data_IF_400024901026
#
_entry.id   IF_400024901026
#
_cell.length_a   1.000
_cell.length_b   1.000
_cell.length_c   1.000
_cell.angle_alpha   90.00
_cell.angle_beta   90.00
_cell.angle_gamma   90.00
#
_symmetry.space_group_name_H-M   'P 1'
#
loop_
_entity.id
_entity.type
_entity.pdbx_description
1 polymer ?
#
# COMPACT_ATOMS: atom_id res chain seq x y z
N UNK A 1 -68.00 18.64 -59.52
CA UNK A 1 -67.82 18.64 -58.07
C UNK A 1 -66.83 19.91 -57.79
N UNK A 2 -67.00 20.52 -57.38
CA UNK A 2 -66.28 21.98 -56.48
C UNK A 2 -64.95 21.76 -57.24
N UNK A 3 -64.42 23.07 -58.11
CA UNK A 3 -63.86 24.52 -56.91
C UNK A 3 -63.34 24.25 -56.05
N UNK A 4 -61.69 25.49 -56.31
CA UNK A 4 -61.56 26.38 -56.47
C UNK A 4 -59.64 26.68 -56.83
N UNK A 5 -60.00 27.73 -57.57
CA UNK A 5 -58.50 28.35 -57.60
C UNK A 5 -57.56 29.06 -56.75
N UNK A 6 -56.12 29.19 -56.70
CA UNK A 6 -55.33 29.98 -56.60
C UNK A 6 -55.80 31.39 -55.88
N UNK A 7 -54.84 31.74 -54.86
CA UNK A 7 -54.05 33.11 -55.03
C UNK A 7 -53.14 33.52 -53.76
N UNK A 8 -51.76 34.01 -53.64
CA UNK A 8 -50.80 34.63 -52.62
C UNK A 8 -51.64 36.10 -52.43
N UNK A 9 -51.03 36.74 -51.57
CA UNK A 9 -51.28 37.75 -50.97
C UNK A 9 -50.40 38.11 -49.55
N UNK A 10 -49.59 38.91 -49.83
CA UNK A 10 -48.30 39.61 -48.79
C UNK A 10 -48.30 40.63 -47.60
N UNK A 11 -48.55 40.74 -46.52
CA UNK A 11 -48.27 42.20 -45.41
C UNK A 11 -49.21 42.35 -44.86
N UNK A 12 -49.38 42.84 -43.38
CA UNK A 12 -48.55 43.43 -42.41
C UNK A 12 -48.91 42.89 -40.88
N UNK A 13 -47.95 43.41 -39.80
CA UNK A 13 -48.09 43.08 -38.77
C UNK A 13 -48.64 43.61 -38.04
N UNK A 14 -49.29 42.92 -36.88
CA UNK A 14 -49.87 43.31 -35.61
C UNK A 14 -49.82 42.74 -33.91
N UNK A 15 -48.53 43.63 -33.11
CA UNK A 15 -48.66 43.75 -31.84
C UNK A 15 -48.31 42.55 -31.09
N UNK A 16 -47.30 42.58 -30.61
CA UNK A 16 -46.65 42.34 -29.26
C UNK A 16 -48.14 42.25 -28.30
N UNK A 17 -48.33 41.24 -27.74
CA UNK A 17 -48.11 41.00 -26.30
C UNK A 17 -46.96 40.12 -25.62
N UNK A 18 -46.22 41.13 -24.65
CA UNK A 18 -45.37 40.03 -24.00
C UNK A 18 -46.45 39.75 -22.82
N UNK A 19 -46.36 38.44 -22.57
CA UNK A 19 -46.29 37.56 -21.40
C UNK A 19 -44.87 36.86 -20.63
N UNK A 20 -44.26 37.75 -20.39
CA UNK A 20 -42.98 37.63 -19.19
C UNK A 20 -43.76 36.37 -18.43
N UNK A 21 -44.10 35.12 -18.67
CA UNK A 21 -43.14 34.39 -17.76
C UNK A 21 -42.05 33.66 -17.55
N UNK A 22 -41.00 35.09 -17.39
CA UNK A 22 -40.61 35.08 -16.07
C UNK A 22 -40.09 33.59 -15.22
N UNK A 23 -38.43 33.86 -15.37
CA UNK A 23 -38.05 33.04 -14.65
C UNK A 23 -38.48 32.96 -13.44
N UNK A 24 -39.02 31.49 -12.72
CA UNK A 24 -38.81 30.61 -12.15
C UNK A 24 -37.30 30.18 -11.77
N UNK A 25 -36.43 31.24 -11.39
CA UNK A 25 -35.28 30.72 -10.69
C UNK A 25 -35.46 29.92 -9.41
N UNK A 26 -34.84 29.04 -9.28
CA UNK A 26 -34.46 28.39 -7.54
C UNK A 26 -35.60 27.23 -7.59
N UNK A 27 -35.07 26.11 -7.92
CA UNK A 27 -36.15 25.02 -7.68
C UNK A 27 -35.10 24.79 -6.50
N UNK A 28 -35.49 25.43 -4.94
CA UNK A 28 -34.85 25.26 -3.83
C UNK A 28 -35.22 23.79 -3.15
N UNK A 29 -33.98 23.48 -2.44
CA UNK A 29 -33.84 21.59 -2.27
C UNK A 29 -35.32 21.11 -1.08
N UNK A 30 -36.17 21.07 -2.44
CA UNK A 30 -37.95 20.95 -1.91
C UNK A 30 -37.35 19.35 -0.95
N UNK A 31 -38.56 19.42 0.14
CA UNK A 31 -38.49 17.92 1.04
C UNK A 31 -39.12 16.76 0.29
N UNK A 32 -39.23 16.72 -0.65
CA UNK A 32 -39.77 15.95 -1.58
C UNK A 32 -38.26 15.62 -2.34
N UNK A 33 -37.87 16.39 -3.48
CA UNK A 33 -36.61 16.09 -3.96
C UNK A 33 -35.46 15.16 -2.73
N UNK A 34 -35.44 15.59 -1.76
CA UNK A 34 -34.47 15.35 -0.73
C UNK A 34 -35.14 14.14 -0.28
N UNK A 35 -36.23 13.66 0.37
CA UNK A 35 -36.62 12.28 0.36
C UNK A 35 -36.32 11.19 -0.65
N UNK A 36 -37.07 12.08 -2.17
CA UNK A 36 -36.71 11.15 -3.30
C UNK A 36 -35.22 10.52 -3.31
N UNK A 37 -34.07 11.24 -3.54
CA UNK A 37 -32.53 11.09 -3.45
C UNK A 37 -32.53 10.01 -2.09
N UNK A 38 -32.81 10.96 -0.81
CA UNK A 38 -32.53 9.47 0.30
C UNK A 38 -33.28 7.58 -0.21
N UNK A 39 -34.39 7.95 -0.57
CA UNK A 39 -34.96 6.59 -0.75
C UNK A 39 -33.82 6.17 -1.84
N UNK A 40 -33.46 6.86 -2.98
CA UNK A 40 -32.67 6.26 -3.79
C UNK A 40 -31.28 5.66 -3.59
N UNK A 41 -30.77 6.86 -2.93
CA UNK A 41 -29.48 6.40 -2.00
C UNK A 41 -29.60 4.76 -1.24
N UNK A 42 -30.77 4.99 0.13
CA UNK A 42 -31.41 3.60 0.56
C UNK A 42 -31.17 2.55 -0.51
N UNK A 43 -31.64 2.13 -1.51
CA UNK A 43 -31.90 1.38 -2.85
C UNK A 43 -31.04 1.08 -3.35
N UNK A 44 -29.48 2.17 -3.83
CA UNK A 44 -28.48 1.43 -4.06
C UNK A 44 -27.61 1.16 -3.24
N UNK A 45 -27.48 1.55 -1.90
CA UNK A 45 -27.05 0.62 -0.78
C UNK A 45 -27.82 -0.21 -0.56
N UNK A 46 -28.59 -1.02 -0.32
CA UNK A 46 -29.80 -2.00 -0.59
C UNK A 46 -28.53 -3.05 -1.38
N UNK A 47 -28.59 -2.45 -2.94
CA UNK A 47 -28.54 -3.22 -4.24
C UNK A 47 -27.04 -3.57 -3.87
N UNK A 48 -26.39 -2.82 -3.70
CA UNK A 48 -24.63 -3.12 -3.25
C UNK A 48 -24.74 -4.35 -2.12
N UNK A 49 -24.98 -3.80 -1.11
CA UNK A 49 -25.02 -4.85 0.19
C UNK A 49 -25.20 -6.07 -0.25
N UNK A 50 -26.52 -6.19 -1.34
CA UNK A 50 -27.04 -7.82 -1.46
C UNK A 50 -26.19 -8.61 -2.79
N UNK A 51 -25.76 -7.60 -3.65
CA UNK A 51 -25.84 -8.23 -5.07
C UNK A 51 -24.11 -8.40 -5.23
N UNK A 52 -23.72 -6.93 -5.08
CA UNK A 52 -22.09 -6.83 -4.69
C UNK A 52 -21.20 -6.83 -3.25
N UNK A 53 -21.65 -7.33 -2.22
CA UNK A 53 -20.97 -7.67 -1.18
C UNK A 53 -21.60 -9.06 -0.93
N UNK A 54 -23.06 -9.28 -0.90
CA UNK A 54 -23.10 -10.49 -0.70
C UNK A 54 -23.14 -11.91 -1.79
N UNK A 55 -23.56 -11.80 -2.95
CA UNK A 55 -22.81 -12.65 -3.76
C UNK A 55 -21.16 -12.85 -4.55
N UNK A 56 -20.59 -11.64 -4.53
CA UNK A 56 -19.45 -11.92 -4.75
C UNK A 56 -18.15 -12.47 -3.77
N UNK A 57 -17.58 -13.80 -3.60
CA UNK A 57 -16.65 -13.64 -2.38
C UNK A 57 -15.52 -12.79 -2.14
N UNK A 58 -15.04 -12.08 -3.02
CA UNK A 58 -14.32 -11.50 -3.03
C UNK A 58 -14.42 -10.32 -2.22
N UNK A 59 -15.52 -9.39 -2.36
CA UNK A 59 -16.15 -8.19 -1.66
C UNK A 59 -16.15 -8.74 -0.24
N UNK A 60 -16.76 -9.89 0.08
CA UNK A 60 -17.13 -10.79 1.21
C UNK A 60 -16.33 -10.64 1.96
N UNK A 61 -15.09 -11.12 1.20
CA UNK A 61 -13.33 -11.32 2.32
C UNK A 61 -12.71 -9.90 1.98
N UNK A 62 -13.42 -8.70 1.48
CA UNK A 62 -12.56 -7.53 1.82
C UNK A 62 -13.00 -6.57 2.44
N UNK A 63 -14.93 -6.74 3.08
CA UNK A 63 -15.30 -6.12 4.20
C UNK A 63 -14.83 -7.23 5.09
N UNK A 64 -14.35 -8.17 5.24
CA UNK A 64 -14.49 -9.22 6.87
C UNK A 64 -12.69 -9.11 7.08
N UNK A 65 -11.51 -8.75 5.86
CA UNK A 65 -10.31 -8.11 6.29
C UNK A 65 -10.73 -6.85 7.04
N UNK A 66 -11.16 -6.06 6.45
CA UNK A 66 -11.73 -4.27 6.67
C UNK A 66 -11.70 -4.06 8.28
N UNK A 67 -13.06 -5.19 8.89
CA UNK A 67 -13.18 -5.20 9.66
C UNK A 67 -12.45 -5.45 10.83
N UNK A 68 -11.64 -6.74 10.61
CA UNK A 68 -11.14 -7.62 11.52
C UNK A 68 -9.92 -7.21 11.60
N UNK A 69 -9.20 -5.45 10.71
CA UNK A 69 -8.18 -4.87 10.38
C UNK A 69 -8.70 -3.96 11.45
N UNK A 70 -9.44 -3.28 11.26
CA UNK A 70 -10.04 -2.13 12.15
C UNK A 70 -10.34 -2.66 13.93
N UNK A 71 -10.89 -3.53 14.23
CA UNK A 71 -10.66 -4.46 15.67
C UNK A 71 -9.44 -4.48 15.97
N UNK A 72 -8.39 -5.07 15.26
CA UNK A 72 -7.01 -4.96 15.60
C UNK A 72 -6.33 -3.53 16.32
N UNK A 73 -6.73 -2.55 14.83
CA UNK A 73 -6.13 -1.41 15.03
C UNK A 73 -6.61 -0.75 16.44
N UNK A 74 -8.20 -0.68 16.69
CA UNK A 74 -8.46 -0.41 18.12
C UNK A 74 -8.00 -0.80 19.27
N UNK A 75 -8.34 -2.46 18.66
CA UNK A 75 -7.82 -3.18 20.25
C UNK A 75 -5.81 -2.66 20.71
N UNK A 76 -5.53 -2.47 19.89
CA UNK A 76 -3.88 -2.36 20.18
C UNK A 76 -3.69 -0.74 19.90
N UNK A 77 -4.62 0.14 19.86
CA UNK A 77 -4.03 1.70 19.77
C UNK A 77 -3.01 2.30 20.32
N UNK A 78 -2.76 1.74 21.30
CA UNK A 78 -1.63 2.44 22.49
C UNK A 78 -0.52 1.75 21.86
N UNK A 79 0.08 0.71 20.90
CA UNK A 79 1.16 0.39 20.34
C UNK A 79 1.82 1.05 19.32
N UNK A 80 3.25 1.19 19.57
CA UNK A 80 4.45 2.22 19.14
C UNK A 80 3.90 1.89 17.57
N UNK A 81 4.36 2.20 16.67
CA UNK A 81 5.19 2.03 15.30
C UNK A 81 5.56 0.55 15.56
N UNK A 82 6.39 0.47 15.54
CA UNK A 82 7.91 -1.18 15.69
C UNK A 82 7.21 -1.69 16.11
N UNK A 83 6.12 -1.97 17.32
CA UNK A 83 5.28 -2.61 18.03
C UNK A 83 4.29 -3.53 16.98
N UNK A 84 3.77 -2.63 16.14
CA UNK A 84 2.73 -2.64 15.01
C UNK A 84 3.61 -3.70 13.77
N UNK A 85 4.56 -3.38 13.40
CA UNK A 85 5.30 -4.18 12.71
C UNK A 85 6.09 -5.16 12.85
N UNK A 86 6.53 -5.48 14.39
CA UNK A 86 6.60 -6.46 15.02
C UNK A 86 5.60 -7.93 14.56
N UNK A 87 4.28 -7.55 14.95
CA UNK A 87 3.08 -8.10 15.01
C UNK A 87 3.16 -8.68 13.75
N UNK A 88 3.31 -7.60 12.41
CA UNK A 88 2.86 -7.62 11.34
C UNK A 88 3.71 -8.31 10.40
N UNK A 89 4.93 -8.73 10.94
CA UNK A 89 5.48 -8.96 10.31
C UNK A 89 7.03 -10.13 10.90
N UNK A 90 6.65 -10.03 12.01
CA UNK A 90 7.82 -11.19 13.26
C UNK A 90 8.83 -10.54 13.08
N UNK A 91 9.36 -11.58 13.02
CA UNK A 91 11.41 -11.83 13.26
C UNK A 91 11.59 -11.06 12.14
N UNK A 92 11.16 -11.04 10.68
CA UNK A 92 11.65 -10.63 10.14
C UNK A 92 12.08 -8.66 10.34
N UNK A 93 10.96 -8.15 10.82
CA UNK A 93 11.29 -6.75 11.20
C UNK A 93 12.50 -6.36 12.72
N UNK A 94 12.12 -7.73 13.35
CA UNK A 94 13.21 -7.43 14.51
C UNK A 94 14.48 -7.64 13.69
N UNK A 95 14.62 -8.38 12.65
CA UNK A 95 16.11 -8.44 12.61
C UNK A 95 16.67 -7.20 11.38
N UNK A 96 15.83 -6.91 11.13
CA UNK A 96 15.86 -5.61 10.41
C UNK A 96 16.35 -4.39 11.33
N UNK A 97 15.46 -4.32 12.14
CA UNK A 97 15.29 -2.83 13.17
C UNK A 97 16.88 -3.60 14.20
N UNK A 98 17.01 -4.93 14.89
CA UNK A 98 18.45 -5.15 15.11
C UNK A 98 19.51 -4.88 14.00
N UNK A 99 19.45 -5.12 12.43
CA UNK A 99 20.95 -4.48 11.45
C UNK A 99 21.13 -2.93 12.17
N UNK A 100 19.63 -2.11 12.43
CA UNK A 100 19.38 -0.74 11.38
C UNK A 100 20.21 -0.79 13.42
N UNK A 101 20.09 -0.84 14.38
CA UNK A 101 20.31 -0.40 15.64
C UNK A 101 21.68 -0.64 15.80
N UNK A 102 22.46 -1.72 15.35
CA UNK A 102 23.52 -2.24 15.56
C UNK A 102 24.84 -1.67 14.21
N UNK A 103 24.49 -0.83 13.48
CA UNK A 103 25.47 -0.32 12.43
C UNK A 103 25.36 1.27 12.17
N UNK A 104 26.23 2.30 11.72
CA UNK A 104 26.01 3.54 12.05
C UNK A 104 24.99 3.90 10.69
N UNK A 105 24.95 5.22 10.90
CA UNK A 105 23.25 5.58 9.77
C UNK A 105 23.87 5.34 8.58
N UNK A 106 25.81 5.90 8.16
CA UNK A 106 26.44 5.63 6.64
C UNK A 106 26.87 4.40 6.39
N UNK A 107 26.56 3.23 6.96
CA UNK A 107 26.64 2.01 6.61
C UNK A 107 26.19 1.56 5.31
N UNK A 108 26.88 0.58 4.81
CA UNK A 108 26.66 -0.09 3.42
C UNK A 108 26.54 -1.50 3.88
N UNK A 109 25.55 -2.22 4.21
CA UNK A 109 25.14 -3.46 4.77
C UNK A 109 24.85 -4.03 3.27
N UNK A 110 25.86 -5.60 3.61
CA UNK A 110 25.60 -6.55 2.35
C UNK A 110 24.74 -7.06 3.25
N UNK A 111 23.19 -7.21 2.66
CA UNK A 111 22.23 -8.08 3.25
C UNK A 111 22.14 -9.71 2.81
N UNK A 112 22.04 -11.08 3.19
CA UNK A 112 21.86 -11.90 3.17
C UNK A 112 20.67 -12.54 1.74
N UNK A 113 21.06 -12.98 0.59
CA UNK A 113 20.25 -13.94 -0.12
C UNK A 113 18.96 -14.54 0.69
N UNK A 114 17.76 -14.52 -0.60
CA UNK A 114 16.96 -15.17 -0.41
C UNK A 114 17.05 -16.58 0.58
N UNK A 115 17.99 -17.38 0.19
CA UNK A 115 18.67 -18.91 0.39
C UNK A 115 18.67 -19.05 1.73
N UNK A 116 19.51 -18.05 2.26
CA UNK A 116 19.70 -17.51 3.65
C UNK A 116 18.78 -17.50 4.59
N UNK A 117 17.91 -16.62 4.02
CA UNK A 117 16.38 -16.24 5.18
C UNK A 117 15.68 -17.71 4.78
N UNK A 118 15.43 -18.33 3.94
CA UNK A 118 14.23 -19.65 3.70
C UNK A 118 15.41 -20.90 3.09
N UNK A 119 16.44 -21.58 3.94
CA UNK A 119 17.12 -22.50 3.65
C UNK A 119 16.02 -23.77 3.63
N UNK A 120 16.34 -24.25 2.40
CA UNK A 120 15.54 -25.89 2.02
C UNK A 120 15.86 -26.91 3.47
N UNK A 121 14.50 -27.26 3.05
CA UNK A 121 14.58 -28.52 4.47
C UNK A 121 14.21 -27.71 5.82
N UNK A 122 14.54 -26.72 6.14
CA UNK A 122 14.47 -26.16 7.56
C UNK A 122 13.05 -24.99 7.84
N UNK A 123 12.73 -25.46 8.93
CA UNK A 123 11.60 -24.60 9.12
C UNK A 123 11.77 -22.91 9.21
N UNK A 124 10.36 -22.24 8.73
CA UNK A 124 10.50 -21.01 8.34
C UNK A 124 10.09 -19.75 9.53
N UNK A 125 10.94 -19.60 9.97
CA UNK A 125 11.18 -18.82 11.19
C UNK A 125 10.52 -16.80 10.70
N UNK A 126 11.30 -16.87 9.55
CA UNK A 126 11.08 -15.00 9.14
C UNK A 126 9.69 -14.68 8.37
N UNK A 127 8.61 -14.66 8.30
CA UNK A 127 7.88 -13.99 7.84
C UNK A 127 8.01 -12.69 6.51
N UNK A 128 7.20 -12.82 5.38
CA UNK A 128 7.33 -11.97 4.47
C UNK A 128 8.55 -12.16 3.63
N UNK A 129 9.33 -11.12 3.20
CA UNK A 129 10.64 -10.92 1.81
C UNK A 129 11.50 -10.32 2.90
N UNK A 130 12.55 -10.25 3.96
CA UNK A 130 13.50 -9.59 4.59
C UNK A 130 14.49 -9.37 3.90
N UNK A 131 14.76 -10.46 3.11
CA UNK A 131 15.96 -10.11 1.68
C UNK A 131 15.17 -9.51 0.25
N UNK A 132 14.36 -8.80 0.49
CA UNK A 132 13.90 -7.96 -1.31
C UNK A 132 14.47 -6.58 -0.36
N UNK A 133 15.69 -5.91 -1.23
CA UNK A 133 16.42 -4.99 -0.82
C UNK A 133 15.56 -3.63 -1.12
N UNK A 134 14.49 -3.73 -1.49
CA UNK A 134 13.65 -2.49 -1.78
C UNK A 134 12.79 -2.66 -0.42
N UNK A 135 11.86 -3.75 0.27
CA UNK A 135 11.83 -3.59 1.36
C UNK A 135 12.92 -3.27 2.71
N UNK A 136 13.71 -4.13 2.24
CA UNK A 136 15.03 -3.81 3.67
C UNK A 136 15.86 -2.36 3.87
N UNK A 137 16.15 -1.77 2.26
CA UNK A 137 15.92 -0.42 2.09
C UNK A 137 15.39 0.27 3.39
N UNK A 138 13.66 0.04 2.78
CA UNK A 138 12.89 1.06 3.34
C UNK A 138 12.88 1.20 5.29
N UNK A 139 13.39 -0.16 5.74
CA UNK A 139 13.98 -0.18 7.28
C UNK A 139 14.60 0.21 7.57
N UNK A 140 15.93 -0.02 7.07
CA UNK A 140 17.11 0.46 7.28
C UNK A 140 17.75 1.38 7.02
N UNK A 141 17.23 2.26 5.90
CA UNK A 141 16.81 4.38 6.15
C UNK A 141 17.47 4.70 7.35
N UNK A 142 18.31 5.38 7.03
CA UNK A 142 19.09 5.66 5.68
C UNK A 142 20.56 5.18 5.60
N UNK A 143 20.66 4.01 5.98
CA UNK A 143 21.95 2.91 5.65
C UNK A 143 21.83 2.06 3.77
N UNK A 144 22.98 1.97 3.14
CA UNK A 144 22.49 1.37 1.83
C UNK A 144 22.32 0.30 1.75
N UNK A 145 21.48 -0.55 1.12
CA UNK A 145 21.77 -2.10 1.28
C UNK A 145 22.51 -2.78 0.09
N UNK A 146 23.19 -3.44 -0.14
CA UNK A 146 23.78 -4.46 -0.98
C UNK A 146 23.41 -5.70 -1.24
N UNK A 147 23.07 -6.57 -2.27
CA UNK A 147 23.08 -8.03 -2.37
C UNK A 147 24.00 -8.70 -2.88
N UNK A 148 24.28 -9.86 -2.48
CA UNK A 148 25.44 -10.83 -2.98
C UNK A 148 25.16 -10.82 -4.46
N UNK A 149 24.44 -10.75 -5.18
CA UNK A 149 23.85 -10.77 -6.10
C UNK A 149 24.78 -9.55 -7.27
N UNK A 150 24.40 -8.27 -6.72
CA UNK A 150 25.43 -6.94 -7.09
C UNK A 150 27.14 -6.45 -7.08
N UNK A 151 27.61 -7.99 -5.70
CA UNK A 151 28.78 -7.79 -5.90
C UNK A 151 29.45 -7.74 -7.42
N UNK A 152 30.53 -6.96 -6.99
CA UNK A 152 31.46 -6.54 -8.77
C UNK A 152 30.90 -6.28 -9.90
N UNK A 153 29.07 -5.40 -9.56
CA UNK A 153 28.17 -4.84 -10.59
C UNK A 153 27.99 -3.75 -10.24
N UNK A 154 28.03 -3.47 -9.06
CA UNK A 154 28.27 -1.55 -8.26
C UNK A 154 29.11 -1.17 -8.07
N UNK A 155 29.07 0.32 -7.83
CA UNK A 155 30.39 0.71 -6.95
C UNK A 155 30.12 0.89 -5.87
N UNK A 156 28.86 0.43 -4.90
CA UNK A 156 28.47 0.51 -3.75
C UNK A 156 29.07 -1.08 -3.37
N UNK A 157 29.32 -2.33 -3.96
CA UNK A 157 30.20 -3.22 -3.52
C UNK A 157 31.66 -3.30 -3.14
N UNK A 158 32.06 -2.37 -3.73
CA UNK A 158 33.65 -2.19 -2.80
C UNK A 158 33.54 -1.04 -1.96
N UNK A 159 32.51 -0.96 -1.47
CA UNK A 159 31.96 0.25 -0.53
C UNK A 159 31.74 -0.31 1.01
N UNK A 160 31.16 -1.75 1.08
CA UNK A 160 30.62 -2.81 1.68
C UNK A 160 31.68 -2.84 3.25
N UNK A 161 30.37 -2.02 4.35
CA UNK A 161 31.26 -1.70 5.34
C UNK A 161 31.07 -2.99 6.51
N UNK A 162 29.28 -3.29 6.46
CA UNK A 162 28.93 -4.79 7.32
C UNK A 162 28.21 -5.31 6.61
N UNK A 163 28.12 -7.16 7.26
CA UNK A 163 28.03 -8.14 6.35
C UNK A 163 27.16 -8.40 7.73
N UNK A 164 25.35 -8.15 6.96
CA UNK A 164 24.39 -9.01 7.72
C UNK A 164 24.26 -10.47 7.76
N UNK A 165 24.11 -11.11 8.69
CA UNK A 165 24.31 -12.91 8.99
C UNK A 165 22.94 -13.14 9.33
N UNK A 166 22.63 -14.39 8.81
CA UNK A 166 21.32 -15.24 8.88
C UNK A 166 21.38 -16.47 8.66
N UNK A 167 20.93 -17.13 9.85
CA UNK A 167 21.13 -18.74 9.80
C UNK A 167 22.55 -18.96 9.51
N UNK A 168 23.57 -18.64 10.33
CA UNK A 168 24.50 -18.45 10.25
C UNK A 168 25.19 -18.14 8.69
N UNK A 169 24.47 -18.04 7.77
CA UNK A 169 24.84 -17.30 6.23
C UNK A 169 25.37 -15.88 6.20
N UNK A 170 26.54 -15.76 5.78
CA UNK A 170 27.03 -14.20 5.42
C UNK A 170 28.69 -14.14 6.33
N UNK A 171 29.04 -15.27 7.12
CA UNK A 171 30.25 -15.32 7.35
C UNK A 171 31.80 -15.34 6.40
N UNK A 172 31.19 -16.44 5.27
CA UNK A 172 31.84 -16.31 3.85
C UNK A 172 32.63 -14.83 3.79
N UNK A 173 31.39 -13.71 3.71
CA UNK A 173 31.97 -12.24 3.42
C UNK A 173 32.61 -11.77 4.10
N UNK A 174 33.04 -11.96 5.25
CA UNK A 174 34.17 -11.12 6.15
C UNK A 174 35.47 -11.50 5.98
N UNK A 175 36.70 -10.24 5.80
CA UNK A 175 37.84 -11.17 5.78
C UNK A 175 38.90 -11.40 7.15
N UNK A 176 38.29 -11.50 8.05
CA UNK A 176 37.99 -12.47 9.57
C UNK A 176 37.58 -13.30 9.86
N UNK A 177 38.37 -14.71 10.67
CA UNK A 177 37.88 -15.66 11.71
C UNK A 177 36.79 -14.76 12.89
N UNK A 178 36.09 -15.29 12.60
CA UNK A 178 35.01 -15.31 13.80
C UNK A 178 35.04 -16.74 14.95
N UNK A 179 35.52 -16.18 15.83
CA UNK A 179 35.80 -17.76 17.09
C UNK A 179 34.32 -17.97 17.09
N UNK A 180 33.21 -17.62 17.67
CA UNK A 180 32.07 -17.40 18.19
C UNK A 180 30.91 -17.33 16.95
N UNK A 181 30.56 -17.94 16.27
CA UNK A 181 29.43 -17.82 15.07
C UNK A 181 27.74 -18.54 15.88
N UNK A 182 27.29 -16.77 15.75
CA UNK A 182 26.21 -17.29 16.15
C UNK A 182 24.95 -16.85 14.81
N UNK A 183 23.60 -17.53 14.71
CA UNK A 183 23.38 -17.56 13.84
C UNK A 183 22.55 -16.20 12.82
N UNK A 184 22.28 -15.11 14.31
CA UNK A 184 21.81 -14.25 13.60
C UNK A 184 22.82 -12.47 14.25
N UNK A 185 23.39 -12.07 13.58
CA UNK A 185 24.44 -10.84 13.19
C UNK A 185 24.47 -9.73 12.81
N UNK A 186 25.46 -8.53 12.87
CA UNK A 186 25.61 -7.59 11.57
C UNK A 186 27.36 -7.36 12.26
N UNK A 187 28.46 -7.70 11.57
CA UNK A 187 29.76 -7.42 11.80
C UNK A 187 30.10 -6.78 10.75
N UNK A 188 30.93 -6.18 11.05
CA UNK A 188 31.81 -4.63 10.00
C UNK A 188 32.82 -5.65 9.37
N UNK A 189 33.12 -5.61 8.24
CA UNK A 189 34.01 -5.94 7.21
C UNK A 189 35.21 -5.73 7.36
N UNK A 190 35.74 -4.68 8.33
CA UNK A 190 36.90 -4.40 8.87
C UNK A 190 36.65 -3.78 10.40
N UNK A 191 37.45 -4.91 10.97
CA UNK A 191 36.64 -4.36 12.68
C UNK A 191 37.67 -3.25 13.07
N UNK A 192 37.23 -2.46 13.98
CA UNK A 192 38.20 -1.56 14.83
C UNK A 192 39.16 -2.00 15.22
N UNK A 193 40.45 -2.00 15.39
CA UNK A 193 42.17 -1.88 15.61
C UNK A 193 41.56 -1.91 16.97
#
# INVERSE_FOLDING_TARGET
MKNSSAKSQKQAPAKNKSNVKAQKAQSGITVSWVVKNLVAVAIVLFLLNKLVIGMQPGYNWAYNMLKGNLEVTQHYAHTTTDQRFEMKLGLAHVYLRYLKENTPPDAVILLPSKEAFYPEGAERIFSGEPYNKLWATRFLYPRRVVLPSELGKTPWSQKITHVAIVNGVGYEYLNYDVEHKVAHAVLPVHPKP
#
